data_IF_618374443722
#
_entry.id   IF_618374443722
#
_cell.length_a   1.000
_cell.length_b   1.000
_cell.length_c   1.000
_cell.angle_alpha   90.00
_cell.angle_beta   90.00
_cell.angle_gamma   90.00
#
_symmetry.space_group_name_H-M   'P 1'
#
loop_
_entity.id
_entity.type
_entity.pdbx_description
1 polymer ?
#
# COMPACT_ATOMS: atom_id res chain seq x y z
N UNK A 1 -9.89 21.31 0.80
CA UNK A 1 -8.16 22.01 1.35
C UNK A 1 -7.71 21.73 0.54
N UNK A 2 -7.10 20.55 -0.49
CA UNK A 2 -6.22 20.32 -1.61
C UNK A 2 -7.03 21.64 -3.10
N UNK A 3 -7.86 22.00 -2.92
CA UNK A 3 -8.19 22.82 -4.27
C UNK A 3 -7.61 24.33 -4.52
N UNK A 4 -7.11 24.77 -3.11
CA UNK A 4 -6.14 26.28 -3.45
C UNK A 4 -4.89 25.98 -4.09
N UNK A 5 -4.73 25.20 -4.01
CA UNK A 5 -3.19 24.86 -4.77
C UNK A 5 -3.24 24.14 -6.02
N UNK A 6 -4.55 23.89 -6.10
CA UNK A 6 -4.55 22.84 -7.90
C UNK A 6 -5.11 24.48 -8.74
N UNK A 7 -6.22 25.09 -8.24
CA UNK A 7 -6.58 26.50 -8.71
C UNK A 7 -5.51 27.65 -9.24
N UNK A 8 -4.79 27.46 -8.05
CA UNK A 8 -3.68 28.22 -8.42
C UNK A 8 -2.65 28.04 -9.60
N UNK A 9 -2.31 26.67 -10.03
CA UNK A 9 -1.69 26.31 -11.03
C UNK A 9 -2.18 25.59 -11.90
N UNK A 10 -3.07 25.24 -12.06
CA UNK A 10 -4.52 25.30 -13.01
C UNK A 10 -5.24 26.13 -13.59
N UNK A 11 -5.63 27.17 -13.10
CA UNK A 11 -7.13 27.66 -12.96
C UNK A 11 -8.12 26.91 -12.52
N UNK A 12 -9.08 26.95 -13.60
CA UNK A 12 -10.42 26.75 -13.05
C UNK A 12 -10.40 24.93 -13.35
N UNK A 13 -9.34 24.37 -13.63
CA UNK A 13 -9.14 23.19 -14.10
C UNK A 13 -8.84 22.04 -13.00
N UNK A 14 -7.94 23.38 -11.99
CA UNK A 14 -7.50 22.84 -10.64
C UNK A 14 -9.04 22.60 -9.81
N UNK A 15 -9.72 22.41 -10.00
CA UNK A 15 -10.82 22.37 -9.33
C UNK A 15 -11.71 20.85 -9.73
N UNK A 16 -11.37 20.68 -10.81
CA UNK A 16 -11.59 19.46 -11.33
C UNK A 16 -10.42 18.04 -10.61
N UNK A 17 -9.19 18.63 -11.02
CA UNK A 17 -8.19 18.03 -10.50
C UNK A 17 -8.21 17.66 -9.19
N UNK A 18 -8.20 18.43 -8.05
CA UNK A 18 -9.00 17.96 -6.89
C UNK A 18 -9.87 17.25 -6.55
N UNK A 19 -11.71 17.49 -6.97
CA UNK A 19 -11.96 16.36 -6.79
C UNK A 19 -11.57 14.88 -7.47
N UNK A 20 -11.13 14.96 -8.47
CA UNK A 20 -10.34 13.66 -8.95
C UNK A 20 -9.47 13.37 -8.03
N UNK A 21 -8.24 13.82 -7.72
CA UNK A 21 -7.17 13.45 -6.72
C UNK A 21 -7.74 12.84 -5.43
N UNK A 22 -9.01 13.52 -5.13
CA UNK A 22 -9.50 13.20 -3.76
C UNK A 22 -10.19 11.71 -3.46
N UNK A 23 -10.55 11.50 -5.02
CA UNK A 23 -11.63 10.13 -5.19
C UNK A 23 -10.89 9.30 -5.50
N UNK A 24 -9.55 9.69 -5.95
CA UNK A 24 -8.61 8.55 -6.19
C UNK A 24 -7.95 8.37 -4.97
N UNK A 25 -7.50 9.35 -4.08
CA UNK A 25 -6.81 9.04 -3.04
C UNK A 25 -7.25 7.87 -1.69
N UNK A 26 -8.65 8.49 -1.56
CA UNK A 26 -9.74 7.94 -0.72
C UNK A 26 -9.83 6.50 -1.61
N UNK A 27 -10.20 5.97 -2.68
CA UNK A 27 -10.71 4.72 -3.11
C UNK A 27 -8.70 4.23 -3.02
N UNK A 28 -7.73 4.04 -2.83
CA UNK A 28 -6.58 3.85 -3.45
C UNK A 28 -6.63 3.44 -4.30
N UNK A 29 -6.93 4.24 -5.58
CA UNK A 29 -6.27 3.89 -6.73
C UNK A 29 -5.35 4.40 -7.65
N UNK A 30 -4.71 5.47 -7.14
CA UNK A 30 -3.58 5.89 -7.39
C UNK A 30 -3.09 6.81 -9.07
N UNK A 31 -4.36 7.16 -9.05
CA UNK A 31 -4.37 7.62 -11.07
C UNK A 31 -4.14 9.05 -10.39
N UNK A 32 -3.39 9.34 -11.51
CA UNK A 32 -3.30 10.95 -11.44
C UNK A 32 -3.92 11.18 -12.82
N UNK A 33 -4.12 13.31 -12.79
CA UNK A 33 -4.31 13.39 -14.45
C UNK A 33 -3.25 14.69 -14.36
N UNK A 34 -2.14 14.46 -14.07
CA UNK A 34 -0.67 15.85 -13.98
C UNK A 34 -0.15 15.06 -15.07
N UNK A 35 -0.91 14.14 -15.45
CA UNK A 35 0.38 14.32 -17.37
C UNK A 35 0.67 14.91 -18.03
N UNK A 36 1.64 15.36 -18.50
CA UNK A 36 1.97 16.59 -19.61
C UNK A 36 2.42 15.83 -20.90
N UNK A 37 3.26 16.81 -22.02
CA UNK A 37 3.63 16.07 -23.17
C UNK A 37 5.04 15.47 -23.14
N UNK A 38 5.72 16.46 -22.39
CA UNK A 38 6.47 16.46 -21.55
C UNK A 38 7.26 15.46 -20.36
N UNK A 39 6.06 14.79 -19.47
CA UNK A 39 6.24 14.27 -18.69
C UNK A 39 4.71 13.18 -18.66
N UNK A 40 5.04 11.77 -18.85
CA UNK A 40 3.68 11.31 -19.09
C UNK A 40 3.24 10.39 -18.03
N UNK A 41 3.89 10.79 -16.91
CA UNK A 41 3.86 9.81 -15.33
C UNK A 41 4.34 10.52 -14.33
N UNK A 42 4.13 11.95 -14.35
CA UNK A 42 4.64 12.74 -13.08
C UNK A 42 4.38 12.24 -12.05
N UNK A 43 3.19 11.35 -11.41
CA UNK A 43 2.36 11.44 -10.27
C UNK A 43 2.39 12.68 -9.53
N UNK A 44 2.44 12.94 -8.06
CA UNK A 44 2.63 13.82 -7.76
C UNK A 44 3.89 14.50 -7.20
N UNK A 45 5.21 13.71 -7.70
CA UNK A 45 6.18 14.12 -7.74
C UNK A 45 6.85 15.76 -7.96
N UNK A 46 6.17 16.79 -8.64
CA UNK A 46 6.12 18.40 -9.00
C UNK A 46 5.51 18.47 -7.10
N UNK A 47 4.59 17.69 -6.54
CA UNK A 47 4.15 18.59 -5.36
C UNK A 47 5.28 17.88 -3.99
N UNK A 48 6.08 17.52 -4.04
CA UNK A 48 7.12 16.56 -3.25
C UNK A 48 7.29 18.21 -2.04
N UNK A 49 7.66 19.19 -2.41
CA UNK A 49 7.46 20.28 -1.64
C UNK A 49 6.23 20.65 -0.82
N UNK A 50 5.31 20.41 -1.00
CA UNK A 50 3.93 21.12 -0.72
C UNK A 50 3.12 20.01 0.15
N UNK A 51 3.37 20.86 1.37
CA UNK A 51 3.13 19.86 2.48
C UNK A 51 1.82 19.65 2.63
N UNK A 52 0.58 20.60 2.50
CA UNK A 52 -0.75 20.29 2.08
C UNK A 52 -1.16 19.36 1.40
N UNK A 53 -0.75 19.24 0.06
CA UNK A 53 -1.13 18.43 -0.45
C UNK A 53 -0.55 16.76 -0.22
N UNK A 54 0.40 16.55 0.12
CA UNK A 54 1.36 15.58 0.87
C UNK A 54 0.24 14.79 2.09
N UNK A 55 -0.19 15.80 3.25
CA UNK A 55 -1.12 15.22 4.28
C UNK A 55 -1.93 14.78 3.95
N UNK A 56 -2.75 15.75 3.14
CA UNK A 56 -4.16 15.49 2.59
C UNK A 56 -4.67 13.95 1.81
N UNK A 57 -3.42 13.27 1.22
CA UNK A 57 -3.54 12.49 0.03
C UNK A 57 -3.35 10.96 1.41
N UNK A 58 -2.18 11.47 2.06
CA UNK A 58 -1.95 10.16 3.06
C UNK A 58 -2.63 10.05 4.26
N UNK A 59 -3.57 11.07 4.29
CA UNK A 59 -4.47 10.81 5.18
C UNK A 59 -6.43 9.97 4.54
N UNK A 60 -6.61 10.65 3.14
CA UNK A 60 -7.11 9.97 2.46
C UNK A 60 -7.13 8.43 2.35
N UNK A 61 -6.05 7.79 1.83
CA UNK A 61 -5.36 6.95 1.52
C UNK A 61 -5.26 6.35 2.72
N UNK A 62 -5.32 6.72 3.64
CA UNK A 62 -5.26 5.92 5.16
C UNK A 62 -7.09 5.59 5.11
N UNK A 63 -7.60 6.93 5.29
CA UNK A 63 -9.07 7.00 5.52
C UNK A 63 -9.93 5.87 5.03
N UNK A 64 -9.98 5.62 3.62
CA UNK A 64 -10.03 4.36 3.04
C UNK A 64 -9.18 3.10 2.92
N UNK A 65 -8.06 2.93 3.34
CA UNK A 65 -7.49 1.70 3.91
C UNK A 65 -7.98 0.85 5.25
N UNK A 66 -8.66 1.88 5.85
CA UNK A 66 -8.82 1.25 7.09
C UNK A 66 -10.28 0.66 7.17
N UNK A 67 -10.93 0.48 6.11
CA UNK A 67 -12.24 -0.25 6.07
C UNK A 67 -13.45 0.44 6.81
N UNK A 68 -14.62 -0.26 5.99
CA UNK A 68 -16.06 1.32 7.11
C UNK A 68 -16.53 0.07 7.91
N UNK A 69 -16.26 -0.95 8.35
CA UNK A 69 -16.27 -1.47 9.60
C UNK A 69 -15.64 -0.91 11.29
N UNK A 70 -14.05 -0.33 10.84
CA UNK A 70 -13.35 0.47 11.61
C UNK A 70 -14.17 1.48 11.55
N UNK A 71 -14.38 2.61 10.42
CA UNK A 71 -15.09 3.37 10.98
C UNK A 71 -16.61 3.25 11.46
N UNK A 72 -17.29 2.36 11.45
CA UNK A 72 -18.50 2.36 12.45
C UNK A 72 -18.33 2.15 14.02
N UNK A 73 -16.88 1.43 14.10
CA UNK A 73 -16.42 1.52 15.54
C UNK A 73 -16.37 2.84 16.03
N UNK A 74 -15.34 3.23 15.08
CA UNK A 74 -14.79 4.87 15.83
C UNK A 74 -15.88 6.03 15.88
N UNK A 75 -17.24 5.72 15.08
CA UNK A 75 -18.21 6.36 15.27
C UNK A 75 -19.15 6.28 15.98
N UNK A 76 -19.40 5.16 16.32
CA UNK A 76 -19.97 4.78 17.87
C UNK A 76 -19.69 4.92 18.61
N UNK A 77 -18.44 4.30 19.14
CA UNK A 77 -17.84 4.07 20.36
C UNK A 77 -16.44 5.45 20.73
N UNK A 78 -16.22 6.17 19.54
CA UNK A 78 -15.52 8.00 19.30
C UNK A 78 -14.25 7.16 20.47
N UNK A 79 -13.68 7.75 21.50
CA UNK A 79 -12.71 7.34 21.71
C UNK A 79 -12.04 6.29 22.97
N UNK A 80 -13.27 5.78 22.80
CA UNK A 80 -13.48 4.43 23.79
C UNK A 80 -13.28 3.73 23.61
N UNK A 81 -11.87 3.14 22.76
CA UNK A 81 -10.90 2.15 22.10
C UNK A 81 -11.20 0.52 22.56
N UNK A 82 -11.58 0.92 24.60
CA UNK A 82 -11.81 -0.63 24.95
C UNK A 82 -12.75 -1.40 24.26
N UNK A 83 -14.11 -0.39 24.01
CA UNK A 83 -15.17 -0.96 23.96
C UNK A 83 -15.33 -1.14 21.69
N UNK A 84 -14.26 -0.92 21.37
CA UNK A 84 -14.21 -1.62 19.37
C UNK A 84 -13.84 -2.70 19.66
N UNK A 85 -14.92 -3.43 18.47
CA UNK A 85 -14.62 -4.65 17.71
C UNK A 85 -13.11 -5.55 17.70
N UNK A 86 -13.01 -6.64 18.56
CA UNK A 86 -11.39 -7.05 18.20
C UNK A 86 -10.82 -6.31 16.49
N UNK A 87 -11.29 -6.94 15.57
CA UNK A 87 -11.15 -6.75 14.46
C UNK A 87 -10.09 -5.23 14.20
N UNK A 88 -11.21 -4.22 14.41
CA UNK A 88 -10.97 -3.03 14.64
C UNK A 88 -9.81 -2.44 15.71
N UNK A 89 -9.43 -3.26 16.35
CA UNK A 89 -7.99 -2.87 17.40
C UNK A 89 -7.14 -3.26 16.91
N UNK A 90 -7.02 -4.42 15.81
CA UNK A 90 -5.84 -5.15 15.18
C UNK A 90 -6.10 -4.18 14.23
N UNK A 91 -6.50 -3.61 13.47
CA UNK A 91 -7.01 -3.14 12.11
C UNK A 91 -5.74 -1.53 12.65
N UNK A 92 -6.35 -1.11 13.62
CA UNK A 92 -5.33 0.26 13.79
C UNK A 92 -4.09 0.44 14.37
N UNK A 93 -3.98 -0.91 15.48
CA UNK A 93 -2.68 -1.02 16.01
C UNK A 93 -1.99 -1.56 14.31
N UNK A 94 -2.10 -2.88 13.70
CA UNK A 94 -0.88 -2.94 12.73
C UNK A 94 -1.03 -2.08 11.99
N UNK A 95 -2.05 -1.05 11.45
CA UNK A 95 -2.03 0.35 10.42
C UNK A 95 -0.72 1.01 11.28
N UNK A 96 -1.04 1.56 12.65
CA UNK A 96 -0.01 2.38 13.48
C UNK A 96 1.27 1.77 12.89
N UNK A 97 1.35 0.45 13.15
CA UNK A 97 2.60 0.10 12.94
C UNK A 97 3.51 0.11 11.59
N UNK A 98 2.58 -0.41 10.15
CA UNK A 98 3.17 -0.31 9.46
C UNK A 98 3.40 0.87 9.06
N UNK A 99 2.56 1.87 9.41
CA UNK A 99 3.18 3.42 8.90
C UNK A 99 4.54 3.75 9.82
N UNK A 100 4.38 3.47 11.27
CA UNK A 100 5.41 4.67 12.16
C UNK A 100 6.99 3.31 11.69
N UNK A 101 6.72 2.10 11.73
CA UNK A 101 8.60 1.60 11.76
C UNK A 101 8.64 1.86 9.78
N UNK A 102 8.43 1.37 9.36
CA UNK A 102 8.72 1.83 7.80
C UNK A 102 9.16 2.99 7.31
N UNK A 103 8.34 4.60 8.17
CA UNK A 103 8.99 5.63 8.47
C UNK A 103 9.96 6.18 9.22
N UNK A 104 10.25 5.70 9.86
CA UNK A 104 11.31 5.61 10.58
C UNK A 104 12.97 4.90 9.73
N UNK A 105 12.38 4.21 9.39
CA UNK A 105 13.57 3.51 8.28
C UNK A 105 13.65 4.16 7.06
N UNK A 106 12.60 4.74 6.21
CA UNK A 106 12.89 5.73 5.27
C UNK A 106 13.74 6.82 5.61
N UNK A 107 13.75 7.51 6.99
CA UNK A 107 13.99 8.60 7.79
C UNK A 107 15.52 8.59 7.39
N UNK A 108 15.78 7.49 8.47
CA UNK A 108 17.45 6.88 8.93
C UNK A 108 18.07 6.49 7.01
N UNK A 109 17.03 5.95 6.59
CA UNK A 109 18.16 5.59 5.33
C UNK A 109 18.03 6.30 3.56
N UNK A 110 17.17 7.08 3.59
CA UNK A 110 16.95 7.88 2.63
C UNK A 110 16.88 9.17 2.84
N UNK A 111 16.66 9.94 1.85
CA UNK A 111 16.60 11.50 2.10
C UNK A 111 17.41 12.40 2.61
N UNK A 112 18.99 11.64 3.07
CA UNK A 112 19.57 12.48 4.43
C UNK A 112 20.38 14.13 3.73
N UNK A 113 19.87 14.01 2.54
CA UNK A 113 20.72 15.46 2.07
C UNK A 113 19.59 16.78 2.06
N UNK A 114 18.11 15.97 2.33
CA UNK A 114 17.14 16.94 2.39
C UNK A 114 16.81 17.37 3.93
N UNK A 115 16.31 18.87 3.82
CA UNK A 115 15.55 19.44 4.86
C UNK A 115 15.19 18.86 5.89
N UNK A 116 14.78 18.87 7.41
CA UNK A 116 13.90 17.72 8.06
C UNK A 116 12.69 17.53 8.02
N UNK A 117 11.93 18.62 7.70
CA UNK A 117 10.72 18.49 7.42
C UNK A 117 10.30 18.01 6.20
N UNK A 118 11.00 18.00 5.09
CA UNK A 118 10.50 17.43 3.80
C UNK A 118 11.10 15.99 3.96
N UNK A 119 12.50 15.79 4.39
CA UNK A 119 12.76 14.62 4.49
C UNK A 119 11.78 13.61 5.47
N UNK A 120 10.80 14.14 6.21
CA UNK A 120 9.84 13.58 7.21
C UNK A 120 8.57 13.17 6.85
N UNK A 121 8.51 14.18 5.86
CA UNK A 121 7.03 13.98 5.15
C UNK A 121 7.09 13.00 3.91
N UNK A 122 8.26 13.04 3.22
CA UNK A 122 8.37 11.89 1.95
C UNK A 122 8.66 10.44 2.83
N UNK A 123 9.54 10.78 3.78
CA UNK A 123 9.46 8.99 4.52
C UNK A 123 8.00 8.68 5.10
N UNK A 124 7.18 9.51 5.77
CA UNK A 124 5.69 9.15 6.13
C UNK A 124 5.13 8.83 4.90
N UNK A 125 5.29 9.59 3.40
CA UNK A 125 4.71 8.99 1.86
C UNK A 125 5.12 7.47 1.88
N UNK A 126 6.11 7.93 1.60
CA UNK A 126 6.93 6.84 1.03
C UNK A 126 6.72 5.39 2.05
N UNK A 127 5.79 5.69 3.20
CA UNK A 127 5.31 4.18 3.97
C UNK A 127 3.99 3.90 3.62
N UNK A 128 3.15 5.14 3.41
CA UNK A 128 1.88 5.21 3.27
C UNK A 128 1.63 4.78 1.74
N UNK A 129 2.02 5.26 1.00
CA UNK A 129 1.44 4.89 -1.01
C UNK A 129 1.62 3.06 -1.02
N UNK A 130 2.73 2.28 -0.85
CA UNK A 130 2.64 1.33 -1.33
C UNK A 130 1.49 0.31 -0.29
N UNK A 131 0.99 0.91 0.40
CA UNK A 131 -0.48 0.04 1.36
C UNK A 131 -1.29 0.37 0.35
N UNK A 132 -1.28 -0.14 -1.31
CA UNK A 132 -2.27 -0.09 -2.02
C UNK A 132 -2.73 1.20 -3.03
N UNK A 133 -1.56 2.22 -2.49
CA UNK A 133 -2.42 3.28 -3.10
C UNK A 133 -1.85 4.09 -4.09
N UNK A 134 -0.32 3.92 -5.03
CA UNK A 134 0.10 4.12 -5.85
C UNK A 134 0.49 5.52 -6.12
N UNK A 135 0.33 6.63 -5.41
CA UNK A 135 1.33 7.57 -5.85
C UNK A 135 2.31 7.58 -5.42
N UNK A 136 3.37 8.59 -6.31
CA UNK A 136 4.37 9.28 -5.92
C UNK A 136 4.70 10.50 -5.59
N UNK A 137 5.93 10.69 -5.04
CA UNK A 137 5.83 11.79 -4.40
C UNK A 137 7.39 12.15 -4.42
N UNK A 138 8.45 10.76 -4.53
CA UNK A 138 10.10 11.00 -4.59
C UNK A 138 9.98 9.87 -5.71
N UNK A 139 11.45 10.29 -6.40
CA UNK A 139 11.72 8.95 -7.29
C UNK A 139 12.44 7.79 -6.48
N UNK A 140 11.70 6.53 -6.58
CA UNK A 140 11.77 5.41 -5.97
C UNK A 140 12.64 5.20 -6.67
N UNK A 141 13.54 5.12 -7.71
CA UNK A 141 14.26 4.09 -8.85
C UNK A 141 15.52 4.76 -7.85
N UNK A 142 15.94 6.31 -7.31
CA UNK A 142 16.98 6.55 -6.67
C UNK A 142 17.12 6.24 -4.99
N UNK A 143 15.96 5.21 -4.52
CA UNK A 143 16.40 4.70 -3.55
C UNK A 143 17.11 3.81 -3.16
N UNK A 144 17.57 3.48 -1.78
CA UNK A 144 18.69 2.31 -1.63
C UNK A 144 17.79 0.73 -1.87
N UNK A 145 18.27 -0.42 -2.95
CA UNK A 145 17.83 -1.46 -2.69
C UNK A 145 17.06 -2.26 -1.34
N UNK A 146 17.90 -2.28 0.15
CA UNK A 146 17.09 -2.15 1.31
C UNK A 146 15.76 -1.19 1.48
N UNK A 147 15.75 -0.27 1.02
CA UNK A 147 14.61 0.61 0.85
C UNK A 147 13.32 0.16 0.16
N UNK A 148 13.58 -0.69 -1.09
CA UNK A 148 12.69 -1.15 -2.33
C UNK A 148 12.11 -1.92 -1.82
N UNK A 149 13.42 -3.34 -0.98
CA UNK A 149 12.51 -4.37 -0.65
C UNK A 149 12.04 -4.12 0.63
N UNK A 150 12.06 -3.09 1.29
CA UNK A 150 10.84 -2.67 2.83
C UNK A 150 9.51 -2.47 2.08
N UNK A 151 9.74 -1.72 0.77
CA UNK A 151 8.49 -1.16 -0.12
C UNK A 151 7.99 -2.41 -0.44
N UNK A 152 8.43 -3.92 -1.16
CA UNK A 152 8.02 -4.50 -1.56
C UNK A 152 7.05 -5.47 -0.33
N UNK A 153 7.81 -5.46 0.74
CA UNK A 153 7.11 -6.21 1.68
C UNK A 153 5.93 -5.75 2.18
N UNK A 154 5.81 -3.97 2.32
CA UNK A 154 4.80 -3.12 2.98
C UNK A 154 3.24 -3.45 1.66
N UNK A 155 4.05 -3.45 0.06
CA UNK A 155 2.67 -3.66 -0.60
C UNK A 155 2.26 -4.80 -0.63
N UNK A 156 2.62 -5.94 0.21
CA UNK A 156 1.68 -7.04 0.22
C UNK A 156 0.81 -6.87 0.96
N UNK A 157 1.27 -6.07 2.23
CA UNK A 157 0.84 -5.61 3.41
C UNK A 157 -0.09 -4.64 3.03
N UNK A 158 -1.18 -4.70 1.98
CA UNK A 158 -2.52 -4.25 1.73
C UNK A 158 -3.35 -3.38 2.78
N UNK A 159 -4.30 -3.19 2.57
CA UNK A 159 -5.69 -2.65 3.58
C UNK A 159 -6.23 -3.54 4.31
N UNK A 160 -7.28 -2.94 4.91
CA UNK A 160 -8.40 -3.78 5.90
C UNK A 160 -9.10 -4.43 5.23
N UNK A 161 -9.98 -5.24 5.59
CA UNK A 161 -11.12 -6.07 4.97
C UNK A 161 -12.17 -5.09 5.17
N UNK A 162 -12.90 -5.02 3.93
CA UNK A 162 -14.19 -4.08 3.65
C UNK A 162 -13.41 -2.32 3.70
N UNK A 163 -12.66 -2.26 2.82
CA UNK A 163 -11.70 -0.96 2.62
C UNK A 163 -12.00 -0.82 1.07
N UNK A 164 -11.17 0.01 0.54
CA UNK A 164 -11.23 0.34 -0.64
C UNK A 164 -9.77 -0.32 -1.50
N UNK A 165 -8.83 -0.50 -0.67
CA UNK A 165 -7.60 -1.05 -0.46
C UNK A 165 -7.24 -2.75 -1.37
N UNK A 166 -5.66 -3.15 -1.95
CA UNK A 166 -6.33 -4.22 -2.40
C UNK A 166 -5.25 -5.13 -1.53
N UNK A 167 -4.65 -5.98 -2.24
CA UNK A 167 -3.48 -6.58 -1.56
C UNK A 167 -3.98 -7.76 -0.78
N UNK A 168 -2.90 -8.42 0.73
CA UNK A 168 -3.20 -9.28 1.51
C UNK A 168 -3.62 -7.88 2.82
N UNK A 169 -4.85 -8.79 2.97
CA UNK A 169 -5.51 -7.54 4.40
C UNK A 169 -4.78 -7.74 5.32
N UNK A 170 -4.24 -6.34 6.13
CA UNK A 170 -3.95 -6.91 7.76
C UNK A 170 -4.36 -7.35 8.48
N UNK A 171 -5.57 -7.51 8.61
CA UNK A 171 -6.27 -8.74 9.22
C UNK A 171 -5.35 -9.94 9.08
N UNK A 172 -5.12 -10.37 7.73
CA UNK A 172 -4.53 -11.65 7.70
C UNK A 172 -3.11 -11.97 8.11
N UNK A 173 -2.96 -10.66 7.80
CA UNK A 173 -1.59 -10.34 8.12
C UNK A 173 -1.01 -10.97 9.70
N UNK A 174 -2.09 -9.49 10.29
CA UNK A 174 -1.69 -10.05 11.85
C UNK A 174 -1.88 -11.38 12.23
N UNK A 175 -3.11 -12.24 11.92
CA UNK A 175 -3.36 -13.40 12.25
C UNK A 175 -2.51 -13.96 11.85
N UNK A 176 -1.54 -14.11 10.90
CA UNK A 176 -0.10 -14.79 10.92
C UNK A 176 1.32 -14.52 11.67
N UNK A 177 1.25 -13.36 12.02
CA UNK A 177 2.25 -12.78 12.92
C UNK A 177 2.06 -13.59 14.33
N UNK A 178 0.40 -13.02 14.81
CA UNK A 178 0.23 -13.82 16.11
C UNK A 178 0.27 -15.53 16.10
N UNK A 179 0.11 -16.22 14.90
CA UNK A 179 0.63 -17.73 15.00
C UNK A 179 1.67 -17.91 15.04
N UNK A 180 2.84 -17.26 14.33
CA UNK A 180 3.83 -17.52 14.44
C UNK A 180 4.47 -17.29 15.79
N UNK A 181 4.06 -16.42 16.47
CA UNK A 181 4.34 -15.76 17.72
C UNK A 181 4.03 -16.88 18.80
N UNK A 182 2.68 -17.16 18.74
CA UNK A 182 2.17 -18.76 19.78
C UNK A 182 2.84 -19.62 19.84
N UNK A 183 3.41 -20.23 18.20
CA UNK A 183 4.02 -21.55 18.01
C UNK A 183 5.29 -21.46 18.68
N UNK A 184 5.84 -20.13 18.56
CA UNK A 184 7.44 -20.10 19.19
C UNK A 184 7.07 -20.31 20.65
N UNK A 185 6.09 -19.78 21.22
CA UNK A 185 5.68 -19.66 22.70
C UNK A 185 5.02 -20.58 23.15
N UNK A 186 4.84 -22.12 22.31
CA UNK A 186 4.39 -23.45 22.13
C UNK A 186 3.08 -22.97 22.99
N UNK A 187 2.03 -22.10 22.69
CA UNK A 187 0.95 -22.02 22.76
C UNK A 187 -0.27 -22.35 22.14
N UNK A 188 -1.00 -23.59 22.50
CA UNK A 188 -1.98 -24.25 21.23
C UNK A 188 -3.15 -22.89 20.94
N UNK A 189 -3.22 -21.79 21.44
CA UNK A 189 -4.38 -21.38 21.15
C UNK A 189 -3.77 -19.82 20.63
N UNK A 190 -4.36 -19.14 19.15
CA UNK A 190 -3.83 -17.75 19.13
C UNK A 190 -4.77 -16.72 19.61
N UNK A 191 -4.76 -16.00 20.74
CA UNK A 191 -5.14 -15.15 20.84
C UNK A 191 -4.68 -13.42 20.54
N UNK A 192 -5.87 -12.88 20.50
CA UNK A 192 -5.47 -11.41 20.64
C UNK A 192 -6.63 -10.63 21.40
N UNK A 193 -6.56 -9.52 22.05
CA UNK A 193 -6.98 -8.90 23.20
C UNK A 193 -8.22 -9.54 23.56
N UNK A 194 -7.95 -11.05 24.45
CA UNK A 194 -8.83 -11.48 25.35
C UNK A 194 -9.42 -12.70 23.75
N UNK A 195 -9.58 -12.68 22.90
CA UNK A 195 -10.12 -13.48 22.22
C UNK A 195 -9.38 -14.36 21.57
N UNK A 196 -9.64 -15.64 21.38
CA UNK A 196 -9.27 -16.96 20.17
C UNK A 196 -9.27 -16.94 19.15
N UNK A 197 -8.61 -16.87 17.92
CA UNK A 197 -8.91 -17.14 16.44
C UNK A 197 -9.52 -18.72 15.90
N UNK A 198 -10.09 -18.89 14.89
CA UNK A 198 -10.72 -20.12 14.71
C UNK A 198 -9.67 -20.63 13.86
N UNK A 199 -9.24 -21.62 13.66
CA UNK A 199 -7.66 -22.29 13.26
C UNK A 199 -8.54 -22.35 11.72
N UNK A 200 -9.57 -22.11 11.45
CA UNK A 200 -10.03 -21.97 9.68
C UNK A 200 -9.42 -21.05 9.08
N UNK A 201 -9.64 -19.43 10.03
CA UNK A 201 -8.65 -18.21 9.78
C UNK A 201 -7.44 -18.84 9.49
N UNK A 202 -6.70 -19.11 10.19
CA UNK A 202 -5.41 -19.24 10.28
C UNK A 202 -4.99 -19.65 9.00
N UNK A 203 -5.81 -21.09 8.49
CA UNK A 203 -5.32 -21.87 7.45
C UNK A 203 -5.70 -21.01 5.90
N UNK A 204 -6.98 -20.32 6.09
CA UNK A 204 -7.21 -19.44 5.05
C UNK A 204 -6.40 -18.49 4.71
N UNK A 205 -5.74 -17.82 6.26
CA UNK A 205 -4.77 -16.66 5.62
C UNK A 205 -3.65 -17.58 5.07
N UNK A 206 -3.03 -18.34 5.56
CA UNK A 206 -1.54 -18.90 5.19
C UNK A 206 -1.67 -19.38 3.44
N UNK A 207 -2.97 -20.19 3.53
CA UNK A 207 -3.47 -19.97 1.58
C UNK A 207 -3.58 -18.82 0.67
N UNK A 208 -3.82 -17.80 1.67
CA UNK A 208 -4.24 -16.25 0.43
C UNK A 208 -2.56 -15.78 0.33
N UNK A 209 -1.80 -16.05 1.57
CA UNK A 209 -0.78 -15.52 1.61
C UNK A 209 0.32 -16.54 0.44
N UNK A 210 0.44 -17.71 0.61
CA UNK A 210 1.31 -18.41 -0.47
C UNK A 210 1.21 -18.15 -1.78
N UNK A 211 -0.42 -18.02 -1.96
CA UNK A 211 -0.92 -17.63 -3.09
C UNK A 211 -0.70 -16.62 -4.00
N UNK A 212 -0.57 -15.57 -2.99
CA UNK A 212 0.32 -14.26 -3.64
C UNK A 212 1.48 -14.16 -3.58
N UNK A 213 2.74 -15.24 -2.96
CA UNK A 213 3.88 -15.25 -3.34
C UNK A 213 4.14 -16.27 -4.08
N UNK A 214 3.39 -17.29 -4.96
CA UNK A 214 3.64 -18.35 -6.11
C UNK A 214 3.60 -16.89 -7.00
N UNK A 215 2.32 -16.16 -6.71
CA UNK A 215 2.31 -15.20 -8.44
C UNK A 215 3.53 -14.29 -8.78
N UNK A 216 3.78 -13.83 -7.56
CA UNK A 216 4.91 -12.69 -7.40
C UNK A 216 6.30 -13.14 -7.72
N UNK A 217 6.43 -14.31 -7.24
CA UNK A 217 8.09 -15.13 -8.13
C UNK A 217 7.65 -15.89 -9.02
N UNK A 218 6.66 -16.35 -9.41
CA UNK A 218 6.70 -16.71 -10.71
C UNK A 218 6.63 -15.62 -11.85
N UNK A 219 5.39 -14.60 -11.66
CA UNK A 219 5.50 -13.66 -12.60
C UNK A 219 6.78 -12.44 -12.75
N UNK A 220 7.72 -12.34 -11.47
CA UNK A 220 8.93 -11.67 -11.45
C UNK A 220 9.99 -12.45 -12.34
N UNK A 221 10.20 -13.71 -11.72
CA UNK A 221 10.99 -14.58 -12.53
C UNK A 221 11.01 -14.54 -14.21
N UNK A 222 9.54 -14.55 -14.91
CA UNK A 222 9.10 -14.64 -16.12
C UNK A 222 9.68 -13.48 -16.51
N UNK A 223 9.13 -12.22 -15.91
CA UNK A 223 9.58 -10.94 -16.82
C UNK A 223 11.13 -10.55 -16.77
N UNK A 224 11.54 -11.44 -15.68
CA UNK A 224 13.12 -11.09 -15.67
C UNK A 224 13.52 -11.93 -16.80
N UNK A 225 13.47 -13.02 -17.03
CA UNK A 225 14.18 -13.90 -18.18
C UNK A 225 13.81 -13.59 -19.24
N UNK A 226 12.56 -12.85 -19.59
CA UNK A 226 11.87 -12.63 -20.95
C UNK A 226 12.90 -11.21 -21.38
N UNK A 227 12.99 -10.26 -20.51
CA UNK A 227 12.99 -8.85 -20.46
C UNK A 227 14.96 -9.23 -20.44
N UNK A 228 15.10 -9.81 -20.13
CA UNK A 228 17.04 -9.46 -19.44
C UNK A 228 17.32 -8.90 -18.24
N UNK A 229 16.40 -8.39 -17.77
CA UNK A 229 16.47 -7.03 -16.67
C UNK A 229 16.56 -7.67 -15.65
N UNK A 230 17.66 -6.59 -14.15
CA UNK A 230 17.45 -7.27 -13.08
C UNK A 230 16.01 -7.77 -12.39
N UNK A 231 16.58 -8.81 -11.48
CA UNK A 231 15.38 -9.63 -10.85
C UNK A 231 14.59 -8.83 -9.74
N UNK A 232 15.59 -8.03 -9.29
CA UNK A 232 15.06 -6.79 -8.14
C UNK A 232 13.99 -6.48 -8.54
N UNK A 233 14.49 -5.46 -10.09
CA UNK A 233 12.95 -4.55 -10.20
C UNK A 233 12.11 -5.37 -10.80
N UNK A 234 11.94 -6.33 -11.64
CA UNK A 234 10.82 -7.33 -12.28
C UNK A 234 10.02 -7.65 -10.82
N UNK A 235 10.87 -8.12 -9.78
CA UNK A 235 10.10 -8.24 -8.31
C UNK A 235 9.17 -7.08 -8.00
N UNK A 236 9.99 -5.88 -8.03
CA UNK A 236 9.10 -4.74 -7.58
C UNK A 236 7.88 -4.87 -8.65
N UNK A 237 7.82 -4.69 -10.12
CA UNK A 237 6.90 -4.43 -10.21
C UNK A 237 5.95 -5.53 -10.08
N UNK A 238 6.27 -7.02 -10.56
CA UNK A 238 5.56 -8.03 -10.12
C UNK A 238 4.32 -7.53 -8.72
N UNK A 239 5.80 -7.73 -7.73
CA UNK A 239 4.72 -7.56 -6.26
C UNK A 239 4.02 -6.18 -6.19
N UNK A 240 3.74 -4.70 -7.28
CA UNK A 240 2.80 -4.00 -7.36
C UNK A 240 1.92 -4.07 -8.03
N UNK A 241 1.57 -5.28 -9.47
CA UNK A 241 1.05 -5.48 -9.99
C UNK A 241 -0.04 -6.38 -8.82
N UNK A 242 0.69 -7.45 -8.54
CA UNK A 242 0.03 -8.65 -7.87
C UNK A 242 -0.73 -8.06 -6.56
N UNK A 243 -0.07 -7.03 -6.29
CA UNK A 243 -0.99 -6.61 -5.01
C UNK A 243 -1.75 -5.54 -5.08
N UNK A 244 -1.59 -5.20 -6.40
CA UNK A 244 -2.64 -3.64 -7.01
C UNK A 244 -2.48 -2.52 -6.11
N UNK A 245 -0.95 -2.04 -6.43
CA UNK A 245 -0.38 -0.77 -5.85
C UNK A 245 -0.44 -0.26 -6.83
N UNK A 246 -0.12 -0.06 -7.90
CA UNK A 246 0.47 1.31 -9.21
C UNK A 246 1.72 1.68 -9.01
N UNK A 247 2.79 1.40 -7.79
CA UNK A 247 3.84 1.78 -8.00
C UNK A 247 5.08 1.32 -8.70
N UNK A 248 6.00 1.95 -9.73
CA UNK A 248 6.88 1.63 -10.72
C UNK A 248 8.42 2.25 -10.24
N UNK A 249 9.11 1.42 -10.80
CA UNK A 249 10.80 2.17 -10.99
C UNK A 249 10.70 2.33 -12.26
N UNK A 250 10.22 2.90 -13.04
CA UNK A 250 9.75 3.34 -14.36
C UNK A 250 10.24 2.82 -15.50
N UNK A 251 10.17 1.20 -15.44
CA UNK A 251 11.01 0.13 -16.38
C UNK A 251 9.34 -0.55 -17.24
N UNK A 252 8.01 -0.39 -16.64
CA UNK A 252 6.62 -1.02 -17.09
C UNK A 252 6.48 -0.34 -18.46
N UNK A 253 6.46 0.99 -18.88
CA UNK A 253 6.57 1.70 -20.22
C UNK A 253 7.66 1.06 -21.35
N UNK A 254 8.30 0.76 -20.66
CA UNK A 254 9.33 0.21 -22.25
C UNK A 254 9.39 -1.68 -21.91
N UNK A 255 8.37 -2.25 -21.43
CA UNK A 255 8.45 -3.31 -21.20
C UNK A 255 7.67 -4.19 -22.85
N UNK A 256 8.33 -5.10 -23.24
CA UNK A 256 7.84 -5.71 -24.08
C UNK A 256 5.97 -6.32 -23.91
N UNK A 257 5.44 -6.63 -24.95
CA UNK A 257 4.24 -6.89 -24.64
C UNK A 257 3.98 -7.79 -23.94
N UNK A 258 4.48 -9.02 -24.23
CA UNK A 258 4.28 -10.41 -23.37
C UNK A 258 4.26 -9.94 -22.03
N UNK A 259 5.83 -8.65 -21.54
CA UNK A 259 5.69 -8.77 -20.27
C UNK A 259 4.59 -8.09 -19.44
N UNK A 260 4.15 -7.34 -20.14
CA UNK A 260 2.84 -6.45 -19.67
C UNK A 260 1.50 -7.02 -19.84
N UNK A 261 1.24 -8.46 -20.53
CA UNK A 261 -0.07 -9.31 -20.62
C UNK A 261 0.25 -9.91 -19.33
N UNK A 262 1.54 -10.45 -19.04
CA UNK A 262 1.51 -10.96 -17.43
C UNK A 262 1.70 -10.08 -16.34
N UNK A 263 2.12 -8.74 -16.45
CA UNK A 263 1.73 -7.87 -15.33
C UNK A 263 0.16 -7.73 -15.32
N UNK A 264 -0.79 -7.51 -15.95
CA UNK A 264 -1.99 -7.68 -16.21
C UNK A 264 -2.87 -8.66 -16.44
N UNK A 265 -1.98 -9.73 -15.99
CA UNK A 265 -3.04 -11.16 -15.63
C UNK A 265 -2.48 -10.97 -13.83
N UNK A 266 -1.19 -10.75 -13.31
CA UNK A 266 -1.05 -10.77 -12.35
C UNK A 266 -1.99 -9.65 -11.25
N UNK A 267 -1.97 -8.39 -11.90
CA UNK A 267 -3.09 -7.76 -11.38
C UNK A 267 -4.78 -7.99 -11.51
N UNK A 268 -5.08 -8.35 -12.34
CA UNK A 268 -6.79 -9.71 -12.10
C UNK A 268 -6.24 -10.32 -11.17
N UNK A 269 -5.83 -11.60 -11.21
CA UNK A 269 -5.45 -12.44 -10.25
C UNK A 269 -5.26 -12.01 -8.58
N UNK A 270 -4.29 -10.60 -8.50
CA UNK A 270 -4.56 -9.88 -7.57
C UNK A 270 -5.46 -9.32 -6.98
N UNK A 271 -6.55 -9.07 -7.44
CA UNK A 271 -7.32 -8.34 -7.10
C UNK A 271 -8.70 -9.57 -7.25
N UNK A 272 -8.72 -10.12 -7.64
CA UNK A 272 -10.07 -11.59 -7.31
C UNK A 272 -9.53 -12.56 -6.48
N UNK A 273 -8.51 -12.97 -6.48
CA UNK A 273 -8.11 -14.00 -5.37
C UNK A 273 -8.01 -13.44 -3.82
N UNK A 274 -8.36 -11.94 -3.48
CA UNK A 274 -8.12 -11.65 -2.07
C UNK A 274 -9.32 -11.25 -1.69
N UNK A 275 -10.15 -11.30 -1.88
CA UNK A 275 -11.71 -10.88 -1.92
C UNK A 275 -12.72 -12.31 -1.52
N UNK A 276 -12.69 -13.55 -2.14
CA UNK A 276 -12.99 -14.56 -2.06
C UNK A 276 -12.99 -15.13 -0.61
N UNK A 277 -12.67 -15.18 0.01
CA UNK A 277 -12.33 -15.69 1.58
C UNK A 277 -11.96 -14.95 2.57
N UNK A 278 -11.57 -13.83 3.05
CA UNK A 278 -11.81 -12.80 3.60
C UNK A 278 -13.49 -12.40 3.93
N UNK A 279 -14.14 -12.64 3.87
CA UNK A 279 -15.64 -12.14 3.82
C UNK A 279 -16.68 -13.75 5.07
N UNK A 280 -16.25 -14.61 5.41
CA UNK A 280 -16.96 -15.25 5.72
C UNK A 280 -16.10 -15.81 7.42
#
# INVERSE_FOLDING_TARGET
LMMPVFIHDFGINGLWMSVFHSISAFCNAGFDILGSQDCLYPSLTGYSNNYIINIIIMFLIIAGGIGFFTWDDIYTHKFHIKRYRMQSKIILTTTALLIILPAVLFFLCNFKELPFGKRLILSLFQSVTPRTAGFNTADISSMTDSSQAVMILLMFIGGSPSSTAGGIKTTTFAVLLLNAFATFRSQEDVCAFGRRFDCQAIKNAATITMMYFILFFTGGIAISIYEGLPLSSCLYEAASAVCTVGLTLGITPKLHILSRFILILLMYLGRVGGDRKSTR
#
